data_IF_398192886203
#
_entry.id   IF_398192886203
#
_cell.length_a   1.000
_cell.length_b   1.000
_cell.length_c   1.000
_cell.angle_alpha   90.00
_cell.angle_beta   90.00
_cell.angle_gamma   90.00
#
_symmetry.space_group_name_H-M   'P 1'
#
loop_
_entity.id
_entity.type
_entity.pdbx_description
1 polymer ?
#
# COMPACT_ATOMS: atom_id res chain seq x y z
N UNK A 1 -22.27 8.11 -53.87
CA UNK A 1 -21.91 7.17 -53.42
C UNK A 1 -20.65 8.28 -52.55
N UNK A 2 -20.73 8.23 -51.74
CA UNK A 2 -19.85 8.60 -50.91
C UNK A 2 -19.56 7.28 -50.23
N UNK A 3 -18.85 6.77 -51.00
CA UNK A 3 -17.57 6.31 -50.48
C UNK A 3 -16.99 6.48 -49.24
N UNK A 4 -16.93 6.16 -48.48
CA UNK A 4 -16.91 5.85 -46.94
C UNK A 4 -15.16 5.54 -47.65
N UNK A 5 -14.58 6.12 -47.18
CA UNK A 5 -13.13 6.24 -47.18
C UNK A 5 -12.89 5.25 -45.52
N UNK A 6 -12.49 4.29 -45.71
CA UNK A 6 -12.09 3.08 -44.59
C UNK A 6 -10.48 3.55 -44.63
N UNK A 7 -10.15 4.59 -43.74
CA UNK A 7 -8.72 5.15 -43.40
C UNK A 7 -8.16 3.71 -43.14
N UNK A 8 -7.52 3.33 -43.42
CA UNK A 8 -6.20 2.08 -43.49
C UNK A 8 -5.60 2.23 -42.32
N UNK A 9 -5.90 3.12 -41.40
CA UNK A 9 -5.34 3.07 -39.99
C UNK A 9 -4.25 2.07 -39.77
N UNK A 10 -3.86 1.00 -40.33
CA UNK A 10 -3.84 -0.34 -39.42
C UNK A 10 -2.14 -0.66 -39.65
N UNK A 11 -1.50 0.04 -40.22
CA UNK A 11 0.15 -0.54 -40.11
C UNK A 11 0.80 -0.18 -39.19
N UNK A 12 1.18 1.39 -39.05
CA UNK A 12 1.86 2.16 -37.71
C UNK A 12 2.06 1.86 -36.40
N UNK A 13 0.72 1.26 -35.59
CA UNK A 13 0.41 0.62 -34.71
C UNK A 13 1.37 0.19 -33.50
N UNK A 14 1.60 -0.90 -34.12
CA UNK A 14 2.59 -1.93 -33.10
C UNK A 14 4.37 -1.43 -33.39
N UNK A 15 4.52 -0.74 -34.09
CA UNK A 15 6.07 -0.16 -34.25
C UNK A 15 5.83 0.53 -33.18
N UNK A 16 4.88 1.68 -32.98
CA UNK A 16 5.00 2.40 -31.80
C UNK A 16 5.15 1.97 -30.23
N UNK A 17 4.40 0.98 -30.52
CA UNK A 17 4.89 0.11 -29.24
C UNK A 17 6.34 -0.78 -28.58
N UNK A 18 7.00 -0.57 -29.43
CA UNK A 18 8.45 -1.52 -29.98
C UNK A 18 9.30 -1.21 -28.74
N UNK A 19 9.85 0.43 -28.54
CA UNK A 19 10.84 0.94 -27.61
C UNK A 19 10.23 0.73 -26.04
N UNK A 20 8.54 0.47 -26.01
CA UNK A 20 8.44 0.37 -24.26
C UNK A 20 7.97 -1.39 -24.42
N UNK A 21 8.01 -1.98 -25.13
CA UNK A 21 8.00 -3.54 -25.33
C UNK A 21 9.94 -4.13 -24.81
N UNK A 22 10.35 -3.24 -25.82
CA UNK A 22 12.10 -3.42 -25.53
C UNK A 22 12.29 -3.27 -23.91
N UNK A 23 12.13 -1.86 -23.92
CA UNK A 23 12.43 -1.29 -22.20
C UNK A 23 11.94 -2.28 -21.13
N UNK A 24 10.78 -2.82 -21.48
CA UNK A 24 10.24 -3.61 -20.63
C UNK A 24 10.92 -5.03 -20.46
N UNK A 25 11.11 -5.62 -21.49
CA UNK A 25 12.18 -7.08 -21.71
C UNK A 25 13.35 -6.83 -21.05
N UNK A 26 14.30 -5.83 -21.33
CA UNK A 26 15.41 -5.48 -21.02
C UNK A 26 15.31 -5.10 -19.86
N UNK A 27 14.71 -4.27 -19.10
CA UNK A 27 14.72 -3.50 -17.69
C UNK A 27 13.89 -4.24 -16.44
N UNK A 28 12.59 -5.51 -16.93
CA UNK A 28 12.17 -5.53 -15.87
C UNK A 28 11.90 -7.31 -16.12
N UNK A 29 11.86 -7.62 -17.35
CA UNK A 29 11.46 -9.44 -17.64
C UNK A 29 12.57 -9.86 -17.87
N UNK A 30 13.56 -9.44 -18.11
CA UNK A 30 15.25 -10.15 -18.21
C UNK A 30 15.37 -10.26 -16.74
N UNK A 31 15.86 -9.09 -15.99
CA UNK A 31 16.50 -8.76 -14.47
C UNK A 31 15.05 -10.22 -13.97
N UNK A 32 13.75 -10.14 -13.85
CA UNK A 32 12.79 -10.65 -13.13
C UNK A 32 13.13 -12.15 -13.26
N UNK A 33 13.07 -12.66 -14.81
CA UNK A 33 13.69 -13.99 -14.77
C UNK A 33 15.05 -14.35 -14.06
N UNK A 34 15.60 -13.69 -13.96
CA UNK A 34 17.25 -14.12 -13.33
C UNK A 34 16.78 -13.84 -11.72
N UNK A 35 16.19 -13.14 -10.96
CA UNK A 35 16.06 -13.23 -9.97
C UNK A 35 15.29 -15.11 -9.42
N UNK A 36 14.00 -14.85 -10.20
CA UNK A 36 13.76 -16.36 -10.22
C UNK A 36 14.30 -17.50 -10.21
N UNK A 37 15.84 -17.36 -10.76
CA UNK A 37 16.55 -18.41 -11.31
C UNK A 37 17.55 -18.64 -10.39
N UNK A 38 18.22 -17.36 -9.31
CA UNK A 38 18.87 -17.11 -8.08
C UNK A 38 17.92 -17.66 -7.12
N UNK A 39 16.96 -17.35 -7.40
CA UNK A 39 15.98 -18.35 -5.88
C UNK A 39 16.37 -20.23 -6.09
N UNK A 40 16.12 -20.39 -7.17
CA UNK A 40 16.49 -22.04 -7.21
C UNK A 40 18.69 -22.35 -6.93
N UNK A 41 18.92 -21.12 -6.40
CA UNK A 41 19.77 -21.65 -6.28
C UNK A 41 20.63 -22.44 -4.54
N UNK A 42 20.80 -22.64 -4.46
CA UNK A 42 21.70 -23.61 -2.74
C UNK A 42 21.92 -21.92 -2.22
N UNK A 43 21.16 -22.17 -1.03
CA UNK A 43 21.50 -21.16 0.11
C UNK A 43 22.62 -21.25 0.96
N UNK A 44 23.36 -20.70 1.26
CA UNK A 44 24.47 -20.34 2.01
C UNK A 44 24.82 -21.74 3.06
N UNK A 45 23.01 -21.25 4.32
CA UNK A 45 23.54 -22.38 5.14
C UNK A 45 22.64 -23.70 4.79
N UNK A 46 21.79 -23.80 4.65
CA UNK A 46 20.92 -25.40 4.05
C UNK A 46 21.17 -25.82 3.03
N UNK A 47 21.98 -25.37 2.13
CA UNK A 47 22.18 -26.18 0.84
C UNK A 47 21.24 -26.57 0.13
N UNK A 48 20.30 -25.82 0.54
CA UNK A 48 18.78 -26.24 -0.12
C UNK A 48 18.37 -24.96 -1.20
N UNK A 49 17.59 -24.87 -2.08
CA UNK A 49 17.07 -23.85 -2.72
C UNK A 49 16.31 -22.52 -1.80
N UNK A 50 16.39 -21.73 -2.36
CA UNK A 50 16.23 -20.67 -1.76
C UNK A 50 14.63 -20.00 -1.24
N UNK A 51 13.92 -21.10 -2.65
CA UNK A 51 12.58 -20.71 -2.18
C UNK A 51 12.58 -21.73 -1.22
N UNK A 52 12.83 -23.34 -1.17
CA UNK A 52 12.89 -23.85 -0.19
C UNK A 52 12.77 -23.43 1.12
N UNK A 53 14.39 -23.10 1.72
CA UNK A 53 14.97 -22.27 2.40
C UNK A 53 13.57 -21.40 3.02
N UNK A 54 12.96 -20.20 2.27
CA UNK A 54 11.74 -19.55 2.58
C UNK A 54 10.48 -20.11 3.44
N UNK A 55 10.05 -21.29 2.73
CA UNK A 55 9.09 -21.72 3.61
C UNK A 55 9.45 -23.05 4.68
N UNK A 56 10.45 -23.30 4.66
CA UNK A 56 10.92 -24.19 5.58
C UNK A 56 11.77 -24.19 7.09
N UNK A 57 12.22 -22.60 6.62
CA UNK A 57 12.62 -21.75 7.98
C UNK A 57 11.72 -20.76 8.49
N UNK A 58 11.66 -21.01 10.17
CA UNK A 58 10.75 -20.23 11.08
C UNK A 58 10.75 -18.80 10.57
N UNK A 59 12.20 -18.17 10.84
CA UNK A 59 12.55 -17.08 10.83
C UNK A 59 12.03 -16.20 9.51
N UNK A 60 11.63 -16.98 8.14
CA UNK A 60 11.48 -15.94 7.11
C UNK A 60 10.23 -15.82 7.24
N UNK A 61 9.55 -17.00 7.40
CA UNK A 61 7.75 -17.07 7.65
C UNK A 61 7.50 -16.23 8.99
N UNK A 62 7.94 -15.76 9.74
CA UNK A 62 7.97 -14.94 10.77
C UNK A 62 8.09 -13.72 9.88
N UNK A 63 8.52 -13.01 9.09
CA UNK A 63 8.81 -11.99 8.71
C UNK A 63 7.77 -11.66 7.65
N UNK A 64 7.52 -13.12 6.98
CA UNK A 64 6.71 -12.94 5.89
C UNK A 64 5.15 -12.47 6.29
N UNK A 65 5.07 -13.14 7.94
CA UNK A 65 3.79 -12.82 8.72
C UNK A 65 3.63 -12.00 8.98
N UNK A 66 4.57 -11.04 9.55
CA UNK A 66 4.71 -9.93 10.27
C UNK A 66 4.86 -8.76 8.56
N UNK A 67 5.25 -9.07 7.91
CA UNK A 67 5.26 -7.72 7.18
C UNK A 67 3.61 -8.08 6.42
N UNK A 68 2.50 -9.45 6.00
CA UNK A 68 1.63 -9.78 5.90
C UNK A 68 0.52 -8.71 6.68
N UNK A 69 0.13 -9.09 8.55
CA UNK A 69 -0.37 -8.33 9.21
C UNK A 69 -0.23 -7.39 9.37
N UNK A 70 1.17 -6.37 9.19
CA UNK A 70 1.22 -5.29 9.26
C UNK A 70 0.52 -4.47 8.21
N UNK A 71 1.10 -5.07 6.88
CA UNK A 71 0.34 -4.22 5.57
C UNK A 71 -1.30 -4.49 5.98
N UNK A 72 -1.84 -5.51 6.23
CA UNK A 72 -3.22 -5.71 6.39
C UNK A 72 -3.86 -4.85 7.21
N UNK A 73 -3.21 -4.45 8.44
CA UNK A 73 -3.80 -3.67 9.57
C UNK A 73 -3.56 -2.19 8.96
N UNK A 74 -2.67 -2.06 8.56
CA UNK A 74 -2.28 -0.24 7.83
C UNK A 74 -3.33 -0.30 6.91
N UNK A 75 -3.68 -1.18 5.87
CA UNK A 75 -4.49 -0.12 5.33
C UNK A 75 -5.84 -0.56 5.74
N UNK A 76 -5.90 -1.48 6.46
CA UNK A 76 -8.03 -1.79 6.84
C UNK A 76 -7.97 -0.26 7.52
N UNK A 77 -7.13 0.20 8.51
CA UNK A 77 -7.01 1.49 9.22
C UNK A 77 -6.69 2.72 8.62
N UNK A 78 -6.09 2.81 7.87
CA UNK A 78 -6.16 3.85 6.70
C UNK A 78 -7.59 4.16 6.08
N UNK A 79 -7.63 2.95 5.40
CA UNK A 79 -9.11 2.79 4.51
C UNK A 79 -10.55 3.40 5.58
N UNK A 80 -10.27 2.74 6.78
CA UNK A 80 -11.75 3.08 7.74
C UNK A 80 -11.36 4.97 7.56
N UNK A 81 -9.85 5.68 8.23
CA UNK A 81 -10.32 6.85 8.40
C UNK A 81 -10.40 7.94 7.25
N UNK A 82 -9.73 7.17 5.74
CA UNK A 82 -9.72 8.22 4.79
C UNK A 82 -11.39 8.33 4.24
N UNK A 83 -12.07 7.10 4.35
CA UNK A 83 -13.39 7.01 4.44
C UNK A 83 -14.20 8.33 4.91
N UNK A 84 -13.94 8.28 5.90
CA UNK A 84 -14.68 9.18 7.07
C UNK A 84 -14.35 10.18 6.91
N UNK A 85 -13.21 10.86 6.84
CA UNK A 85 -12.13 12.02 6.58
C UNK A 85 -12.52 12.86 5.34
N UNK A 86 -12.33 11.46 4.20
CA UNK A 86 -12.50 11.94 2.88
C UNK A 86 -14.28 12.45 2.46
N UNK A 87 -15.16 11.25 3.08
CA UNK A 87 -16.48 11.90 2.99
C UNK A 87 -16.68 13.20 3.59
N UNK A 88 -16.32 13.30 4.61
CA UNK A 88 -16.23 14.65 5.42
C UNK A 88 -15.89 15.79 4.50
N UNK A 89 -14.99 15.75 4.08
CA UNK A 89 -14.07 17.26 3.13
C UNK A 89 -14.66 17.23 2.33
N UNK A 90 -15.41 16.13 1.36
CA UNK A 90 -15.94 16.06 0.13
C UNK A 90 -16.89 17.37 0.40
N UNK A 91 -18.26 16.67 1.37
CA UNK A 91 -19.44 17.45 1.57
C UNK A 91 -19.33 18.64 2.39
N UNK A 92 -18.60 19.11 3.70
CA UNK A 92 -18.27 20.01 4.08
C UNK A 92 -17.11 21.52 3.08
N UNK A 93 -17.75 22.65 3.29
CA UNK A 93 -17.30 23.64 2.66
C UNK A 93 -17.10 24.88 4.01
N UNK A 94 -15.80 24.76 4.51
CA UNK A 94 -15.53 25.60 5.32
C UNK A 94 -14.18 26.97 5.06
N UNK A 95 -13.94 27.54 5.82
CA UNK A 95 -12.37 28.34 5.72
C UNK A 95 -11.03 27.56 5.61
N UNK A 96 -10.43 27.56 4.92
CA UNK A 96 -8.94 26.77 4.95
C UNK A 96 -9.23 25.73 4.70
N UNK A 97 -10.24 25.35 3.86
CA UNK A 97 -10.43 23.68 3.42
C UNK A 97 -9.28 23.13 2.84
N UNK A 98 -9.20 24.68 1.58
CA UNK A 98 -7.67 24.22 0.37
C UNK A 98 -6.74 23.95 0.98
N UNK A 99 -6.58 24.64 2.22
CA UNK A 99 -5.00 24.95 2.86
C UNK A 99 -5.02 23.71 3.43
N UNK A 100 -5.86 22.89 4.17
CA UNK A 100 -6.03 21.93 4.85
C UNK A 100 -5.83 20.16 4.20
N UNK A 101 -6.07 20.61 2.58
CA UNK A 101 -6.03 19.86 1.56
C UNK A 101 -4.40 19.64 0.88
N UNK A 102 -4.18 20.69 1.11
CA UNK A 102 -2.88 20.88 0.23
C UNK A 102 -1.61 20.72 1.42
N UNK A 103 -2.17 21.09 2.91
CA UNK A 103 -1.30 19.98 4.01
C UNK A 103 -1.09 18.97 4.28
N UNK A 104 -2.63 17.89 3.30
CA UNK A 104 -2.18 16.61 3.66
C UNK A 104 -1.39 16.13 2.65
N UNK A 105 -1.21 16.75 1.73
CA UNK A 105 -0.23 16.04 0.16
C UNK A 105 0.91 16.66 0.99
N UNK A 106 1.44 17.11 2.01
CA UNK A 106 2.66 17.39 2.06
C UNK A 106 3.77 16.48 2.47
N UNK A 107 3.18 15.37 3.23
CA UNK A 107 4.04 14.16 3.82
C UNK A 107 4.30 13.84 2.38
N UNK A 108 3.93 13.32 1.68
CA UNK A 108 3.62 12.14 0.42
C UNK A 108 5.47 12.86 -0.26
N UNK A 109 5.86 14.49 -0.15
CA UNK A 109 7.21 14.79 -0.10
C UNK A 109 8.48 13.94 0.35
N UNK A 110 7.61 13.52 1.19
CA UNK A 110 8.81 12.87 2.18
C UNK A 110 9.58 11.27 2.03
N UNK A 111 10.52 11.31 2.10
CA UNK A 111 11.57 9.94 1.39
C UNK A 111 10.83 9.04 2.85
N UNK A 112 10.67 7.73 2.74
CA UNK A 112 10.84 6.68 3.90
C UNK A 112 11.85 6.94 4.91
N UNK A 113 12.87 7.23 4.99
CA UNK A 113 13.80 7.33 5.73
C UNK A 113 13.68 8.65 6.62
N UNK A 114 12.86 9.62 6.34
CA UNK A 114 12.49 10.71 6.66
C UNK A 114 11.30 10.68 7.62
N UNK A 115 10.16 9.92 7.31
CA UNK A 115 9.14 9.21 7.72
C UNK A 115 9.84 8.51 9.21
N UNK A 116 10.75 7.84 9.05
CA UNK A 116 11.21 6.84 10.39
C UNK A 116 11.82 8.21 11.13
N UNK A 117 12.68 8.80 10.83
CA UNK A 117 12.96 9.74 11.82
C UNK A 117 11.97 10.47 12.45
N UNK A 118 10.95 11.04 11.96
CA UNK A 118 9.65 12.09 12.18
C UNK A 118 9.19 10.75 13.39
N UNK A 119 8.80 9.61 12.83
CA UNK A 119 8.19 8.49 14.33
C UNK A 119 9.31 8.36 15.53
N UNK A 120 10.64 8.25 14.78
CA UNK A 120 11.69 8.50 16.28
C UNK A 120 11.35 9.58 17.17
N UNK A 121 11.16 10.32 16.51
CA UNK A 121 10.84 12.19 16.90
C UNK A 121 9.88 12.33 18.20
N UNK A 122 8.64 11.37 17.43
CA UNK A 122 7.48 11.89 18.34
C UNK A 122 7.61 9.91 19.37
N UNK A 123 8.03 9.25 19.16
CA UNK A 123 7.75 7.93 19.81
C UNK A 123 8.85 6.91 20.10
N UNK A 124 10.27 8.16 19.84
CA UNK A 124 11.49 7.23 20.21
C UNK A 124 11.75 7.44 21.76
N UNK A 125 12.48 6.80 22.21
CA UNK A 125 13.17 7.17 23.37
C UNK A 125 12.81 8.58 24.22
N UNK A 126 13.76 9.59 23.17
CA UNK A 126 13.26 11.10 24.12
C UNK A 126 12.81 11.54 22.85
N UNK A 127 11.15 11.26 22.77
CA UNK A 127 10.69 11.87 21.74
C UNK A 127 9.22 12.34 22.63
N UNK A 128 8.23 13.02 22.19
CA UNK A 128 7.35 13.69 22.50
C UNK A 128 6.44 12.60 23.45
N UNK A 129 5.98 11.83 22.87
CA UNK A 129 4.92 10.77 23.33
C UNK A 129 6.20 9.97 24.88
N UNK A 130 7.32 10.03 24.86
CA UNK A 130 8.17 9.55 26.45
C UNK A 130 7.93 10.62 27.25
N UNK A 131 7.53 12.13 26.90
CA UNK A 131 8.09 13.01 27.86
C UNK A 131 7.10 12.92 28.47
N UNK A 132 5.99 12.86 27.36
CA UNK A 132 4.33 13.48 27.85
C UNK A 132 3.93 12.37 28.88
N UNK A 133 4.52 10.98 28.13
CA UNK A 133 3.84 9.75 29.20
C UNK A 133 4.70 9.94 30.43
N UNK A 134 6.39 10.11 30.65
CA UNK A 134 6.84 10.64 31.98
C UNK A 134 6.14 11.39 33.01
N UNK A 135 6.06 12.60 32.46
CA UNK A 135 5.23 13.76 32.83
C UNK A 135 3.61 13.60 33.26
N UNK A 136 2.94 12.61 32.57
CA UNK A 136 1.24 12.50 33.26
C UNK A 136 1.47 10.87 33.75
N UNK A 137 2.44 10.32 33.55
CA UNK A 137 2.22 8.85 34.27
C UNK A 137 2.86 8.37 34.65
N UNK A 138 4.17 8.69 35.08
CA UNK A 138 5.35 8.52 35.25
C UNK A 138 6.55 7.25 34.60
N UNK A 139 5.95 6.67 33.61
CA UNK A 139 6.56 5.47 33.06
C UNK A 139 6.87 6.34 31.39
N UNK A 140 7.84 5.60 30.90
CA UNK A 140 8.19 5.99 29.74
C UNK A 140 8.00 4.94 28.48
N UNK A 141 7.31 5.77 27.62
CA UNK A 141 6.41 4.95 26.17
C UNK A 141 7.30 5.01 25.03
N UNK A 142 8.16 4.15 24.61
CA UNK A 142 9.16 4.30 24.02
C UNK A 142 8.68 2.99 22.38
N UNK A 143 7.54 3.63 21.10
CA UNK A 143 7.41 2.86 20.01
C UNK A 143 7.53 2.71 19.34
N UNK A 144 8.65 3.73 18.86
CA UNK A 144 9.50 3.67 17.77
C UNK A 144 10.13 2.52 16.89
N UNK A 145 10.46 1.68 18.24
CA UNK A 145 11.63 0.65 17.69
C UNK A 145 10.97 -0.61 17.52
N UNK A 146 9.33 -0.43 16.94
CA UNK A 146 9.09 -1.78 17.05
C UNK A 146 8.00 -2.19 15.93
N UNK A 147 6.94 -3.12 15.66
CA UNK A 147 5.93 -2.79 14.86
C UNK A 147 4.95 -1.92 14.81
N UNK A 148 5.18 -1.67 16.03
CA UNK A 148 3.84 -0.36 16.00
C UNK A 148 4.67 0.33 15.61
N UNK A 149 5.47 1.40 15.87
CA UNK A 149 5.90 2.35 14.95
C UNK A 149 6.25 2.53 13.93
N UNK A 150 6.40 1.03 13.28
CA UNK A 150 6.59 0.89 11.98
C UNK A 150 5.32 0.93 11.46
N UNK A 151 3.95 1.18 12.18
CA UNK A 151 2.51 0.66 11.77
C UNK A 151 2.25 2.70 12.18
N UNK A 152 2.68 3.33 12.92
CA UNK A 152 2.10 4.76 12.87
C UNK A 152 3.29 5.48 11.47
N UNK A 153 4.33 4.80 11.37
CA UNK A 153 5.09 5.96 10.24
C UNK A 153 4.43 5.07 8.79
N UNK A 154 4.02 3.98 8.84
CA UNK A 154 3.36 3.50 7.67
C UNK A 154 1.77 4.12 6.88
N UNK A 155 1.21 4.44 8.20
CA UNK A 155 -0.28 5.67 8.34
C UNK A 155 0.25 6.70 7.57
N UNK A 156 1.81 7.43 8.11
CA UNK A 156 1.96 9.08 7.87
C UNK A 156 1.83 8.75 6.30
N UNK A 157 2.86 8.00 5.67
CA UNK A 157 2.95 8.34 4.44
C UNK A 157 1.39 7.47 3.27
N UNK A 158 0.56 6.50 3.73
CA UNK A 158 -0.89 5.89 3.53
C UNK A 158 -2.06 6.95 3.42
N UNK A 159 -2.07 7.41 4.93
CA UNK A 159 -2.98 8.50 4.62
C UNK A 159 -3.06 9.55 4.29
N UNK A 160 -2.52 10.60 3.87
CA UNK A 160 -2.60 11.01 3.04
C UNK A 160 -3.40 11.19 1.53
N UNK A 161 -2.36 10.06 0.92
CA UNK A 161 -2.90 9.56 -0.49
C UNK A 161 -4.34 8.95 -0.31
N UNK A 162 -4.55 8.15 0.63
CA UNK A 162 -5.69 7.66 0.73
C UNK A 162 -6.70 8.42 0.75
N UNK A 163 -6.84 9.53 1.92
CA UNK A 163 -7.78 10.59 1.48
C UNK A 163 -7.78 11.66 0.65
N UNK A 164 -7.02 11.63 -0.20
CA UNK A 164 -7.16 12.72 -1.14
C UNK A 164 -8.02 11.72 -2.73
N UNK A 165 -7.43 10.27 -2.34
CA UNK A 165 -8.38 9.84 -3.65
C UNK A 165 -9.96 9.05 -2.51
N UNK A 166 -10.22 8.81 -1.79
CA UNK A 166 -11.70 9.06 -1.40
C UNK A 166 -12.34 10.54 -1.00
N UNK A 167 -11.50 11.40 -1.16
CA UNK A 167 -12.31 12.98 -0.98
C UNK A 167 -12.80 12.91 -2.94
N UNK A 168 -11.94 12.72 -3.72
CA UNK A 168 -12.34 12.90 -5.28
C UNK A 168 -13.23 12.17 -5.39
N UNK A 169 -13.47 10.44 -4.97
CA UNK A 169 -14.56 9.22 -5.07
C UNK A 169 -15.57 10.26 -4.68
N UNK A 170 -15.65 10.73 -2.70
CA UNK A 170 -16.70 11.06 -2.66
C UNK A 170 -17.70 12.73 -3.33
N UNK A 171 -16.75 12.88 -3.96
CA UNK A 171 -17.44 14.15 -4.28
C UNK A 171 -17.90 13.61 -6.04
N UNK A 172 -17.64 12.89 -6.55
CA UNK A 172 -18.54 12.40 -7.26
C UNK A 172 -19.68 11.21 -7.20
N UNK A 173 -19.70 11.03 -6.10
CA UNK A 173 -21.38 10.15 -5.36
C UNK A 173 -22.60 10.70 -5.90
N UNK A 174 -23.15 10.54 -6.48
CA UNK A 174 -24.91 10.67 -6.53
C UNK A 174 -25.65 11.03 -5.55
N UNK A 175 -25.99 12.39 -4.73
CA UNK A 175 -26.09 12.75 -3.62
C UNK A 175 -27.81 12.45 -3.57
N UNK A 176 -28.71 12.36 -4.77
CA UNK A 176 -30.12 12.24 -5.02
C UNK A 176 -30.46 10.46 -4.65
N UNK A 177 -29.55 9.65 -4.74
CA UNK A 177 -29.33 8.28 -4.30
C UNK A 177 -29.82 8.74 -2.50
N UNK A 178 -28.84 9.55 -1.91
CA UNK A 178 -29.21 9.33 -0.30
C UNK A 178 -30.29 10.07 -0.15
N UNK A 179 -30.69 11.22 -0.97
CA UNK A 179 -31.34 12.13 -0.36
C UNK A 179 -33.20 10.76 -0.98
N UNK A 180 -33.29 10.26 -2.08
CA UNK A 180 -34.36 9.17 -2.07
C UNK A 180 -34.27 8.23 -1.21
N UNK A 181 -33.02 7.62 -0.78
CA UNK A 181 -32.88 6.71 0.30
C UNK A 181 -33.77 7.13 1.95
N UNK A 182 -33.13 8.80 1.92
CA UNK A 182 -33.84 9.37 3.30
C UNK A 182 -35.52 9.70 2.88
N UNK A 183 -35.63 10.31 1.99
CA UNK A 183 -37.21 10.13 1.68
C UNK A 183 -38.15 8.82 1.98
N UNK A 184 -37.41 7.45 1.48
CA UNK A 184 -38.23 6.17 2.26
C UNK A 184 -37.67 5.83 3.72
N UNK A 185 -36.75 6.69 4.24
CA UNK A 185 -37.47 6.63 5.51
C UNK A 185 -36.10 5.65 5.85
N UNK A 186 -34.84 5.51 5.01
CA UNK A 186 -33.68 4.96 5.82
C UNK A 186 -32.98 5.79 6.97
N UNK A 187 -32.69 5.18 7.76
CA UNK A 187 -31.87 5.51 8.94
C UNK A 187 -30.36 6.04 8.16
N UNK A 188 -29.54 7.03 8.89
CA UNK A 188 -28.08 6.90 8.52
C UNK A 188 -27.58 6.04 8.22
N UNK A 189 -27.19 5.30 9.29
CA UNK A 189 -26.70 3.66 9.15
C UNK A 189 -27.01 2.89 7.70
N UNK A 190 -28.26 2.83 7.51
CA UNK A 190 -28.56 2.29 6.96
C UNK A 190 -27.95 3.40 4.93
N UNK A 191 -27.79 4.51 4.98
CA UNK A 191 -27.75 5.23 3.55
C UNK A 191 -25.94 5.18 3.90
N UNK A 192 -25.70 4.81 4.73
CA UNK A 192 -24.13 4.72 4.86
C UNK A 192 -24.06 3.13 3.69
N UNK A 193 -24.35 2.07 4.59
CA UNK A 193 -24.16 1.02 3.98
C UNK A 193 -24.45 0.48 2.83
N UNK A 194 -25.50 1.01 2.43
CA UNK A 194 -26.39 0.36 1.35
C UNK A 194 -26.04 1.71 -0.03
N UNK A 195 -26.06 2.84 0.44
CA UNK A 195 -25.57 3.84 -0.64
C UNK A 195 -24.17 4.17 -0.84
N UNK A 196 -23.35 4.42 0.15
CA UNK A 196 -22.11 5.47 0.36
C UNK A 196 -21.21 4.57 -0.03
N UNK A 197 -20.95 3.33 0.55
CA UNK A 197 -20.37 2.35 0.84
C UNK A 197 -20.39 1.31 -0.17
N UNK A 198 -20.66 0.94 -1.13
CA UNK A 198 -21.13 0.68 -2.14
C UNK A 198 -20.41 1.42 -3.46
N UNK A 199 -20.90 2.92 -2.97
CA UNK A 199 -20.90 4.07 -4.36
C UNK A 199 -19.20 4.05 -4.55
N UNK A 200 -18.85 4.01 -3.10
CA UNK A 200 -17.05 4.46 -3.22
C UNK A 200 -15.90 2.85 -2.77
N UNK A 201 -17.02 1.65 -3.15
CA UNK A 201 -16.06 0.29 -3.49
C UNK A 201 -15.29 0.59 -4.51
N UNK A 202 -15.45 1.20 -5.40
CA UNK A 202 -14.21 0.93 -6.40
C UNK A 202 -12.67 1.57 -5.59
N UNK A 203 -13.11 3.09 -5.46
CA UNK A 203 -11.97 3.97 -4.57
C UNK A 203 -11.36 3.40 -3.28
N UNK A 204 -12.34 2.52 -2.71
CA UNK A 204 -11.53 1.71 -1.00
C UNK A 204 -10.61 0.76 -2.10
N UNK A 205 -10.96 0.08 -2.57
CA UNK A 205 -10.58 -1.53 -3.17
C UNK A 205 -8.93 -0.83 -3.78
N UNK A 206 -9.36 -0.04 -4.57
CA UNK A 206 -8.18 0.89 -5.36
C UNK A 206 -7.27 1.14 -4.77
N UNK A 207 -7.38 2.17 -3.54
CA UNK A 207 -6.81 2.66 -2.70
C UNK A 207 -6.34 1.38 -2.04
N UNK A 208 -6.90 0.54 -1.42
CA UNK A 208 -6.84 -0.54 -0.43
C UNK A 208 -5.07 -1.25 -1.46
N UNK A 209 -5.63 -1.66 -2.44
CA UNK A 209 -4.72 -2.55 -3.08
C UNK A 209 -3.31 -1.57 -2.55
N UNK A 210 -3.18 -0.30 -3.33
CA UNK A 210 -1.95 0.15 -3.23
C UNK A 210 -1.55 0.60 -2.04
N UNK A 211 -2.40 0.98 -1.01
CA UNK A 211 -1.75 0.96 0.18
C UNK A 211 -1.18 -0.09 0.56
N UNK A 212 -1.35 -1.66 0.40
CA UNK A 212 -1.08 -2.51 0.68
C UNK A 212 0.75 -3.16 0.12
N UNK A 213 -0.18 -3.06 -1.07
CA UNK A 213 1.28 -3.60 -1.98
C UNK A 213 2.61 -2.60 -1.74
N UNK A 214 2.55 -0.96 -1.04
CA UNK A 214 3.69 -0.27 -0.89
C UNK A 214 3.78 -0.40 0.49
N UNK A 215 2.89 -0.71 1.45
CA UNK A 215 3.50 -1.52 2.59
C UNK A 215 4.36 -2.47 2.47
N UNK A 216 3.91 -3.21 2.39
CA UNK A 216 4.52 -4.72 2.07
C UNK A 216 6.29 -4.39 1.05
N UNK A 217 6.19 -3.23 0.80
CA UNK A 217 7.60 -2.77 0.30
C UNK A 217 8.54 -2.20 0.91
N UNK A 218 7.95 -1.23 1.84
CA UNK A 218 8.35 -0.08 2.45
C UNK A 218 9.47 -0.15 3.48
N UNK A 219 10.66 0.43 2.58
CA UNK A 219 12.17 -0.28 3.20
C UNK A 219 12.73 1.01 4.50
N UNK A 220 12.70 2.33 3.80
CA UNK A 220 13.30 3.48 4.32
C UNK A 220 12.57 3.41 5.82
N UNK A 221 11.33 3.46 6.31
CA UNK A 221 10.80 3.91 7.26
C UNK A 221 11.35 2.57 8.14
N UNK A 222 11.04 1.57 7.67
CA UNK A 222 11.85 0.30 8.37
C UNK A 222 13.35 0.05 8.99
N UNK A 223 13.83 0.58 7.89
CA UNK A 223 15.48 0.86 7.99
C UNK A 223 15.79 1.49 9.03
N UNK A 224 15.09 2.80 9.01
CA UNK A 224 15.32 3.70 10.21
C UNK A 224 15.04 3.81 11.32
N UNK A 225 14.03 2.78 11.70
CA UNK A 225 13.26 2.52 12.53
C UNK A 225 14.33 1.31 13.66
N UNK A 226 14.77 0.26 12.64
CA UNK A 226 15.77 -0.54 13.50
C UNK A 226 15.99 -2.03 12.44
N UNK A 227 17.31 -2.03 12.36
CA UNK A 227 17.72 -3.67 11.29
C UNK A 227 17.18 -4.62 12.19
N UNK A 228 16.74 -4.81 13.47
CA UNK A 228 16.34 -5.91 14.21
C UNK A 228 14.72 -6.54 14.01
N UNK A 229 13.72 -5.59 13.29
CA UNK A 229 12.16 -5.82 13.24
C UNK A 229 12.62 -6.76 12.04
N UNK A 230 11.92 -7.87 12.15
CA UNK A 230 11.75 -8.70 11.38
C UNK A 230 10.66 -8.31 10.57
N UNK A 231 10.58 -7.81 9.32
CA UNK A 231 9.91 -7.57 8.21
C UNK A 231 10.42 -7.94 6.92
N UNK A 232 9.61 -8.35 5.74
CA UNK A 232 10.64 -8.60 4.76
C UNK A 232 11.74 -7.70 3.85
N UNK A 233 11.41 -6.40 3.86
CA UNK A 233 12.50 -5.82 2.94
C UNK A 233 13.43 -5.52 3.83
N UNK A 234 13.46 -6.01 5.03
CA UNK A 234 14.76 -5.61 6.25
C UNK A 234 15.71 -7.07 6.01
N UNK A 235 14.79 -8.24 6.21
CA UNK A 235 14.80 -9.72 5.70
C UNK A 235 15.89 -9.69 4.74
N UNK A 236 14.90 -9.51 3.59
CA UNK A 236 16.06 -9.23 2.16
C UNK A 236 16.93 -8.53 2.21
N UNK A 237 16.92 -7.17 2.89
CA UNK A 237 18.54 -6.32 2.68
C UNK A 237 19.61 -6.92 3.36
N UNK A 238 18.82 -7.48 4.60
CA UNK A 238 20.61 -8.51 5.53
C UNK A 238 20.72 -9.52 4.75
N UNK A 239 20.36 -10.41 4.53
CA UNK A 239 20.41 -11.42 3.25
C UNK A 239 21.46 -11.08 2.26
N UNK A 240 20.86 -10.21 1.58
CA UNK A 240 21.72 -10.03 0.53
C UNK A 240 22.86 -8.93 0.52
N UNK A 241 23.29 -8.02 1.83
CA UNK A 241 24.13 -7.54 1.85
C UNK A 241 25.05 -7.92 3.03
N UNK A 242 24.58 -8.54 4.41
CA UNK A 242 24.99 -8.79 5.40
C UNK A 242 25.91 -9.96 5.19
N UNK A 243 24.81 -10.99 4.53
CA UNK A 243 25.34 -12.55 4.90
C UNK A 243 25.86 -12.80 3.06
N UNK A 244 25.18 -12.29 2.26
CA UNK A 244 25.49 -12.76 0.96
C UNK A 244 24.85 -13.99 0.01
N UNK A 245 23.73 -14.10 0.79
CA UNK A 245 23.01 -15.15 0.65
C UNK A 245 22.09 -15.04 -0.35
N UNK A 246 22.27 -14.83 -1.85
CA UNK A 246 21.79 -14.01 -2.24
C UNK A 246 20.47 -15.15 -3.15
N UNK A 247 20.42 -16.30 -2.73
CA UNK A 247 19.40 -17.47 -3.50
C UNK A 247 18.12 -17.27 -2.30
N UNK A 248 18.32 -16.96 -1.22
CA UNK A 248 17.66 -16.74 0.15
C UNK A 248 16.79 -15.18 -0.27
N UNK A 249 17.71 -14.34 -0.53
CA UNK A 249 17.29 -13.00 -0.80
C UNK A 249 16.44 -13.14 -2.20
N UNK A 250 16.74 -13.52 -3.14
CA UNK A 250 16.13 -13.56 -4.31
C UNK A 250 14.69 -14.15 -4.34
N UNK A 251 14.73 -15.29 -3.52
CA UNK A 251 13.32 -15.77 -2.99
C UNK A 251 12.18 -15.02 -2.28
N UNK A 252 13.25 -14.58 -1.44
CA UNK A 252 12.40 -13.82 -0.43
C UNK A 252 11.50 -12.47 -1.40
N UNK A 253 12.30 -11.83 -2.07
CA UNK A 253 12.07 -11.04 -3.15
C UNK A 253 10.71 -11.17 -3.86
N UNK A 254 10.99 -12.46 -4.81
CA UNK A 254 9.78 -12.91 -5.17
C UNK A 254 8.92 -13.32 -4.68
N UNK A 255 8.29 -14.13 -3.75
CA UNK A 255 7.15 -14.05 -2.50
C UNK A 255 6.44 -12.73 -2.04
N UNK A 256 7.53 -12.08 -2.04
CA UNK A 256 6.73 -10.72 -1.69
C UNK A 256 6.40 -9.83 -2.60
N UNK A 257 6.96 -9.85 -4.05
CA UNK A 257 5.98 -9.80 -5.00
C UNK A 257 5.10 -10.52 -5.30
N UNK A 258 5.10 -11.46 -5.30
CA UNK A 258 4.22 -12.55 -5.41
C UNK A 258 2.86 -12.50 -4.38
N UNK A 259 3.15 -12.00 -3.69
CA UNK A 259 2.08 -11.83 -2.46
C UNK A 259 1.52 -10.33 -2.44
N UNK A 260 2.16 -9.08 -2.98
CA UNK A 260 1.86 -7.80 -3.23
C UNK A 260 0.83 -8.03 -4.24
N UNK A 261 1.31 -8.72 -5.66
CA UNK A 261 0.41 -8.89 -6.80
C UNK A 261 -0.74 -9.48 -6.49
N UNK A 262 -0.83 -10.56 -6.18
CA UNK A 262 -2.23 -11.02 -5.46
C UNK A 262 -3.05 -10.26 -4.81
N UNK A 263 -2.37 -9.64 -3.71
CA UNK A 263 -3.28 -8.41 -3.22
C UNK A 263 -4.21 -7.75 -4.21
N UNK A 264 -2.95 -7.00 -5.28
CA UNK A 264 -3.67 -5.77 -6.31
C UNK A 264 -4.66 -6.93 -7.29
N UNK A 265 -3.97 -8.11 -7.61
CA UNK A 265 -5.20 -9.05 -8.27
C UNK A 265 -6.59 -9.19 -7.42
N UNK A 266 -6.92 -9.37 -6.57
CA UNK A 266 -7.58 -9.43 -5.66
C UNK A 266 -8.39 -8.28 -5.89
N UNK A 267 -8.18 -7.64 -5.43
CA UNK A 267 -8.32 -5.80 -5.31
C UNK A 267 -9.48 -5.83 -6.40
N UNK A 268 -8.80 -6.15 -7.71
CA UNK A 268 -9.25 -5.51 -9.01
C UNK A 268 -10.54 -6.73 -9.73
N UNK A 269 -10.59 -8.00 -8.84
CA UNK A 269 -11.34 -8.91 -9.22
C UNK A 269 -12.62 -8.49 -8.21
N UNK A 270 -12.58 -7.99 -7.36
CA UNK A 270 -13.55 -7.65 -5.77
C UNK A 270 -13.95 -6.20 -6.91
N UNK A 271 -13.55 -5.48 -7.61
CA UNK A 271 -14.08 -4.32 -8.27
C UNK A 271 -14.79 -4.70 -9.37
N UNK A 272 -14.34 -5.84 -10.26
CA UNK A 272 -15.08 -6.27 -11.32
C UNK A 272 -16.72 -7.28 -11.21
N UNK A 273 -16.24 -7.83 -9.67
CA UNK A 273 -17.34 -8.48 -9.31
C UNK A 273 -18.98 -7.69 -8.97
N UNK A 274 -18.57 -6.35 -8.56
CA UNK A 274 -19.71 -5.76 -8.34
C UNK A 274 -20.06 -4.90 -9.50
N UNK A 275 -19.61 -4.86 -10.39
CA UNK A 275 -19.62 -3.85 -11.63
C UNK A 275 -20.67 -4.84 -12.76
N UNK A 276 -21.37 -6.21 -12.35
CA UNK A 276 -22.13 -6.84 -13.24
C UNK A 276 -23.53 -6.94 -12.88
N UNK A 277 -24.28 -5.52 -13.75
CA UNK A 277 -25.65 -6.15 -13.24
C UNK A 277 -26.16 -6.38 -14.66
N UNK A 278 -26.48 -7.11 -14.62
CA UNK A 278 -27.62 -8.67 -16.05
C UNK A 278 -28.27 -7.22 -16.53
N UNK A 279 -27.58 -7.10 -17.82
CA UNK A 279 -28.96 -6.27 -18.89
C UNK A 279 -29.85 -6.79 -19.26
#
# INVERSE_FOLDING_TARGET
XXXXRRAHHGARWPWMLLPALLFLAAFWLLPFARLLQIGLSPDRTTQQSGYWTVVSQPQYLQSLLNTLLLSLAVTLITLLIAAVVGCFLARQRFAGRGTLLALLTFPLAFPGVVVGFLVVMLAGRQGVLAQLSMSLFHERWTLAYSLSGLFIGYLYFSLPRAIVTLVAASEKLDRSLEEAARSLGASQWRIIWDVIVPGLKPALLSSGALCFATSMGAFGTAFTLGTSLSVLPLTIYGEFTNYANFATAAALSVVMGAVAWLGLMLARALTHAGGEQPS
#
